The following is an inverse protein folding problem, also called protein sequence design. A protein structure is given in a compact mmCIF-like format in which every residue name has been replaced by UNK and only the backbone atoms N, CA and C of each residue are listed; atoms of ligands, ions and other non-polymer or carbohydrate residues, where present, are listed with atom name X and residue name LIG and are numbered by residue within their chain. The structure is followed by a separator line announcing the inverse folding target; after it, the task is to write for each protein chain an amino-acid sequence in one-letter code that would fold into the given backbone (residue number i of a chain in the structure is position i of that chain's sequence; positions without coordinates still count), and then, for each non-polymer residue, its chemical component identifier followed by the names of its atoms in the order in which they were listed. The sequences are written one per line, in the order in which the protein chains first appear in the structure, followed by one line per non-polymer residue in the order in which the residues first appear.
data_IF_749903040857
#
_entry.id   IF_749903040857
#
_cell.length_a   1.000
_cell.length_b   1.000
_cell.length_c   1.000
_cell.angle_alpha   90.00
_cell.angle_beta   90.00
_cell.angle_gamma   90.00
#
_symmetry.space_group_name_H-M   'P 1'
#
loop_
_entity.id
_entity.type
_entity.pdbx_description
1 polymer ?
#
# COMPACT_ATOMS: atom_id res chain seq x y z
N UNK A 1 -15.87 -17.58 -2.30
CA UNK A 1 -14.84 -18.14 -3.01
C UNK A 1 -13.60 -17.83 -2.29
N UNK A 2 -13.03 -18.82 -1.18
CA UNK A 2 -11.76 -18.81 -0.67
C UNK A 2 -10.29 -18.38 -1.05
N UNK A 3 -10.00 -17.16 -1.99
CA UNK A 3 -9.02 -17.36 -2.42
C UNK A 3 -7.97 -18.23 -1.37
N UNK A 4 -7.07 -19.28 -2.05
CA UNK A 4 -6.30 -19.60 -1.74
C UNK A 4 -4.70 -18.67 -1.32
N UNK A 5 -4.74 -17.97 -0.11
CA UNK A 5 -3.85 -17.43 0.14
C UNK A 5 -2.40 -17.41 -0.57
N UNK A 6 -1.44 -16.83 -1.03
CA UNK A 6 -0.51 -17.80 -1.94
C UNK A 6 0.53 -17.77 -0.56
N UNK A 7 1.20 -19.05 -0.38
CA UNK A 7 2.32 -19.52 0.14
C UNK A 7 3.28 -18.03 0.25
N UNK A 8 3.93 -18.09 1.45
CA UNK A 8 4.78 -16.84 1.67
C UNK A 8 6.67 -17.16 0.68
N UNK A 9 6.63 -18.11 0.42
CA UNK A 9 7.44 -18.85 -0.72
C UNK A 9 6.89 -18.30 -2.20
N UNK A 10 5.47 -18.07 -1.99
CA UNK A 10 5.16 -18.23 -3.58
C UNK A 10 5.26 -16.49 -4.00
N UNK A 11 5.05 -15.75 -2.63
CA UNK A 11 5.28 -14.34 -2.33
C UNK A 11 6.42 -13.90 -2.91
N UNK A 12 7.19 -14.46 -2.76
CA UNK A 12 8.55 -14.23 -2.85
C UNK A 12 9.64 -14.16 -4.30
N UNK A 13 8.74 -15.62 -4.65
CA UNK A 13 9.41 -15.41 -5.99
C UNK A 13 8.30 -14.29 -7.18
N UNK A 14 7.43 -14.62 -6.62
CA UNK A 14 6.53 -13.03 -7.19
C UNK A 14 7.32 -11.69 -7.09
N UNK A 15 7.49 -11.66 -5.63
CA UNK A 15 8.48 -10.26 -5.69
C UNK A 15 9.70 -10.24 -6.38
N UNK A 16 10.88 -11.13 -6.44
CA UNK A 16 11.91 -11.50 -7.09
C UNK A 16 11.31 -11.14 -8.58
N UNK A 17 10.22 -11.84 -8.91
CA UNK A 17 10.76 -11.26 -10.40
C UNK A 17 9.83 -10.16 -11.14
N UNK A 18 8.63 -9.71 -10.12
CA UNK A 18 8.63 -8.42 -10.18
C UNK A 18 9.71 -7.64 -9.69
N UNK A 19 10.36 -7.24 -9.20
CA UNK A 19 11.80 -6.59 -8.61
C UNK A 19 12.72 -7.39 -10.29
N UNK A 20 12.97 -7.81 -10.51
CA UNK A 20 14.01 -8.13 -12.19
C UNK A 20 12.83 -7.24 -12.91
N UNK A 21 11.99 -7.25 -13.20
CA UNK A 21 10.73 -6.30 -14.49
C UNK A 21 11.11 -4.83 -14.11
N UNK A 22 10.94 -4.57 -12.40
CA UNK A 22 11.11 -3.13 -12.64
C UNK A 22 12.83 -2.31 -12.92
N UNK A 23 13.75 -3.30 -12.61
CA UNK A 23 14.87 -3.22 -13.22
C UNK A 23 15.61 -3.05 -14.26
N UNK A 24 14.26 -4.06 -15.24
CA UNK A 24 14.49 -4.04 -16.75
C UNK A 24 13.78 -2.73 -16.98
N UNK A 25 13.50 -2.04 -16.54
CA UNK A 25 12.35 -0.58 -16.95
C UNK A 25 10.62 -0.95 -17.69
N UNK A 26 10.29 -2.75 -17.26
CA UNK A 26 8.95 -3.29 -17.25
C UNK A 26 8.27 -2.93 -16.27
N UNK A 27 7.16 -2.83 -16.63
CA UNK A 27 5.90 -2.19 -15.62
C UNK A 27 5.71 -3.28 -14.56
N UNK A 28 5.08 -3.30 -13.45
CA UNK A 28 4.47 -3.97 -12.16
C UNK A 28 3.06 -4.69 -12.83
N UNK A 29 3.12 -6.23 -12.87
CA UNK A 29 1.60 -6.60 -13.00
C UNK A 29 0.96 -6.94 -11.67
N UNK A 30 -0.45 -6.58 -11.70
CA UNK A 30 -1.04 -6.68 -11.02
C UNK A 30 -1.90 -7.61 -10.00
N UNK A 31 -1.61 -8.73 -10.25
CA UNK A 31 -2.67 -9.94 -9.86
C UNK A 31 -1.23 -10.65 -9.39
N UNK A 32 -0.39 -10.27 -8.79
CA UNK A 32 1.05 -11.19 -8.57
C UNK A 32 0.58 -11.66 -6.85
N UNK A 33 -0.23 -11.08 -6.08
CA UNK A 33 -0.95 -11.13 -4.43
C UNK A 33 0.47 -10.51 -4.06
N UNK A 34 1.10 -9.59 -4.59
CA UNK A 34 1.91 -8.67 -3.71
C UNK A 34 1.03 -7.08 -3.37
N UNK A 35 1.20 -6.84 -1.80
CA UNK A 35 0.08 -6.13 -1.45
C UNK A 35 0.02 -4.67 -2.49
N UNK A 36 -0.53 -3.37 -2.17
CA UNK A 36 -0.63 -2.37 -2.79
C UNK A 36 1.00 -1.69 -2.21
N UNK A 37 1.19 -1.11 -1.11
CA UNK A 37 2.42 -0.72 -0.48
C UNK A 37 3.58 -1.21 -1.68
N UNK A 38 3.93 -2.78 -1.66
CA UNK A 38 4.84 -3.86 -2.68
C UNK A 38 4.99 -2.98 -3.86
N UNK A 39 3.69 -3.56 -4.03
CA UNK A 39 4.05 -2.76 -5.84
C UNK A 39 4.03 -1.48 -5.91
N UNK A 40 3.68 -0.36 -5.09
CA UNK A 40 3.98 1.04 -5.29
C UNK A 40 5.21 1.01 -5.20
N UNK A 41 6.44 0.56 -4.58
CA UNK A 41 7.61 0.40 -4.39
C UNK A 41 7.94 0.12 -5.56
N UNK A 42 7.56 -1.21 -6.28
CA UNK A 42 7.94 -1.64 -7.03
C UNK A 42 7.87 -1.08 -8.68
N UNK A 43 7.00 -0.32 -8.60
CA UNK A 43 6.37 0.85 -9.34
C UNK A 43 7.68 1.85 -9.70
N UNK A 44 7.88 3.05 -8.23
CA UNK A 44 9.01 3.69 -8.19
C UNK A 44 9.65 3.41 -8.96
N UNK A 45 10.61 2.05 -8.21
CA UNK A 45 11.88 1.56 -9.46
C UNK A 45 12.06 1.61 -10.94
N UNK A 46 10.69 0.66 -11.37
CA UNK A 46 10.08 1.28 -12.87
C UNK A 46 10.85 2.38 -13.55
N UNK A 47 9.97 3.32 -12.81
CA UNK A 47 10.09 4.79 -13.37
C UNK A 47 11.46 5.14 -13.13
N UNK A 48 12.17 4.93 -12.29
CA UNK A 48 13.63 5.42 -12.16
C UNK A 48 14.82 4.30 -12.94
N UNK A 49 14.65 3.69 -13.78
CA UNK A 49 15.03 2.70 -14.88
C UNK A 49 15.28 3.77 -15.43
N UNK A 50 16.48 4.52 -16.29
CA UNK A 50 17.78 3.10 -16.34
C UNK A 50 18.48 3.90 -14.82
N UNK A 51 18.73 4.56 -13.83
CA UNK A 51 19.02 4.90 -12.95
C UNK A 51 18.72 4.56 -11.89
N UNK A 52 18.53 3.86 -11.41
CA UNK A 52 17.71 2.89 -10.21
C UNK A 52 19.28 2.96 -9.12
N UNK A 53 18.88 4.04 -7.88
CA UNK A 53 19.02 4.32 -6.82
C UNK A 53 18.99 2.73 -5.86
N UNK A 54 19.78 2.53 -5.22
CA UNK A 54 20.25 1.21 -4.31
C UNK A 54 19.16 1.34 -3.32
N UNK A 55 18.79 2.20 -2.70
CA UNK A 55 17.92 3.24 -1.75
C UNK A 55 16.67 2.71 -2.28
N UNK A 56 16.00 2.53 -3.28
CA UNK A 56 14.35 2.15 -3.70
C UNK A 56 14.27 0.64 -3.67
N UNK A 57 15.68 -0.06 -3.79
CA UNK A 57 15.56 -1.58 -4.27
C UNK A 57 15.10 -1.94 -2.32
N UNK A 58 16.11 -1.12 -1.70
CA UNK A 58 16.09 -1.89 -0.70
C UNK A 58 14.89 -1.41 0.04
N UNK A 59 14.24 -0.38 0.48
CA UNK A 59 13.06 0.52 0.27
C UNK A 59 11.65 -0.68 -0.33
N UNK A 60 11.67 -1.36 -1.35
CA UNK A 60 11.21 -2.00 -2.13
C UNK A 60 11.19 -3.63 -0.92
N UNK A 61 12.22 -4.01 -0.65
CA UNK A 61 12.32 -5.22 -0.24
C UNK A 61 11.79 -5.31 1.83
N UNK A 62 12.63 -3.96 2.16
CA UNK A 62 11.51 -3.79 3.67
C UNK A 62 10.23 -3.80 3.33
N UNK A 63 9.42 -2.77 2.46
CA UNK A 63 8.07 -3.30 2.12
C UNK A 63 7.72 -4.52 2.13
N UNK A 64 7.67 -5.28 1.40
CA UNK A 64 8.00 -6.99 0.90
C UNK A 64 7.99 -7.70 2.48
N UNK A 65 9.16 -7.43 2.99
CA UNK A 65 8.83 -8.10 4.42
C UNK A 65 7.81 -7.84 5.40
N UNK A 66 7.62 -6.14 4.99
CA UNK A 66 6.24 -5.96 6.09
C UNK A 66 4.51 -6.17 5.38
N UNK A 67 4.74 -6.94 4.41
CA UNK A 67 3.81 -8.00 3.99
C UNK A 67 3.69 -9.34 4.73
N UNK A 68 4.90 -9.89 4.65
CA UNK A 68 5.31 -10.80 5.17
C UNK A 68 4.83 -10.94 5.94
N UNK A 69 5.04 -10.16 7.48
CA UNK A 69 5.07 -10.11 9.06
C UNK A 69 3.59 -9.18 9.38
N UNK A 70 3.20 -9.07 8.50
CA UNK A 70 1.93 -7.91 8.74
C UNK A 70 1.88 -7.00 8.93
N UNK A 71 3.22 -6.20 9.32
CA UNK A 71 2.79 -5.27 9.77
C UNK A 71 2.35 -3.84 8.39
N UNK A 72 2.38 -4.36 7.05
CA UNK A 72 1.63 -3.07 5.96
C UNK A 72 0.56 -3.41 6.27
N UNK A 73 -0.25 -4.07 6.58
CA UNK A 73 -1.54 -4.13 7.02
C UNK A 73 -1.87 -3.97 8.28
N UNK A 74 -1.45 -4.00 9.30
CA UNK A 74 -1.09 -3.46 10.84
C UNK A 74 -1.47 -1.75 10.32
N UNK A 75 -0.37 -1.05 9.73
CA UNK A 75 -0.22 0.26 9.29
C UNK A 75 -0.85 0.60 8.71
N UNK A 76 -2.14 0.13 7.56
CA UNK A 76 -3.14 0.39 6.71
C UNK A 76 -4.40 0.55 7.20
N UNK A 77 -4.61 -0.58 8.71
CA UNK A 77 -5.63 -0.68 9.15
C UNK A 77 -5.68 1.08 10.16
N UNK A 78 -4.47 1.18 10.52
CA UNK A 78 -4.43 2.50 11.79
C UNK A 78 -4.51 3.70 11.00
N UNK A 79 -4.04 3.80 9.79
CA UNK A 79 -4.25 5.01 8.59
C UNK A 79 -6.11 5.35 8.51
N UNK A 80 -6.98 4.09 8.35
CA UNK A 80 -8.23 4.07 8.04
C UNK A 80 -9.24 4.48 8.96
N UNK A 81 -8.31 3.91 10.60
CA UNK A 81 -9.25 4.25 11.34
C UNK A 81 -9.19 5.56 11.96
N UNK A 82 -8.10 6.27 11.90
CA UNK A 82 -7.69 7.56 12.18
C UNK A 82 -8.83 8.33 10.96
N UNK A 83 -8.74 7.66 9.67
CA UNK A 83 -9.68 8.44 9.00
C UNK A 83 -10.78 8.75 9.18
N UNK A 84 -11.07 7.49 9.38
CA UNK A 84 -12.67 7.39 10.10
C UNK A 84 -13.05 8.06 10.85
N UNK A 85 -12.22 8.44 12.11
CA UNK A 85 -12.36 9.28 12.89
C UNK A 85 -12.42 11.19 12.82
N UNK A 86 -11.21 11.23 11.79
CA UNK A 86 -11.42 12.53 11.08
C UNK A 86 -12.85 13.09 9.93
N UNK A 87 -12.98 12.11 9.55
CA UNK A 87 -14.53 11.96 8.91
C UNK A 87 -15.85 12.11 9.67
N UNK A 88 -15.78 11.56 10.96
CA UNK A 88 -16.69 11.52 11.80
C UNK A 88 -16.91 12.55 12.69
N UNK A 89 -15.65 13.40 12.72
CA UNK A 89 -15.61 14.61 13.46
C UNK A 89 -16.33 15.86 12.57
N UNK A 90 -15.77 15.76 11.40
CA UNK A 90 -16.19 16.53 10.32
C UNK A 90 -17.85 16.61 10.46
N UNK A 91 -18.37 15.40 9.95
CA UNK A 91 -19.76 15.25 10.07
C UNK A 91 -21.00 15.59 11.30
N UNK A 92 -20.30 15.58 12.08
CA UNK A 92 -20.86 16.07 13.76
C UNK A 92 -20.90 17.51 14.01
N UNK A 93 -19.38 18.03 13.34
CA UNK A 93 -19.64 19.23 13.53
C UNK A 93 -20.18 20.07 12.44
N UNK A 94 -20.68 19.41 11.19
CA UNK A 94 -21.42 20.12 10.38
C UNK A 94 -22.98 19.95 10.71
N UNK A 95 -23.11 18.87 11.36
CA UNK A 95 -24.84 18.74 12.03
C UNK A 95 -24.68 19.81 12.82
N UNK A 96 -23.82 19.91 13.61
CA UNK A 96 -23.88 20.91 15.06
C UNK A 96 -24.01 22.58 14.62
N UNK A 97 -23.11 22.98 13.23
CA UNK A 97 -23.20 24.48 12.70
C UNK A 97 -25.14 24.26 12.20
N UNK A 98 -25.72 23.30 11.46
CA UNK A 98 -27.11 23.50 10.78
C UNK A 98 -28.29 24.12 12.02
N UNK A 99 -27.92 22.89 12.86
CA UNK A 99 -28.89 22.88 14.20
C UNK A 99 -28.47 24.61 14.79
N UNK A 100 -27.66 25.23 14.65
CA UNK A 100 -27.52 26.49 15.59
C UNK A 100 -28.11 27.69 14.86
N UNK A 101 -28.27 27.57 13.19
CA UNK A 101 -28.87 28.57 12.15
C UNK A 101 -31.01 28.31 12.22
N UNK A 102 -30.82 27.28 12.99
CA UNK A 102 -32.90 26.82 12.93
C UNK A 102 -33.33 27.43 14.08
N UNK A 103 -32.39 27.75 14.89
CA UNK A 103 -32.70 28.27 16.43
C UNK A 103 -32.34 29.75 16.62
N UNK A 104 -31.60 30.62 15.66
CA UNK A 104 -31.16 32.18 16.00
C UNK A 104 -32.18 33.05 15.06
#
# INVERSE_FOLDING_TARGET
MRRRDKSADQLRINFERMLAHALEGRGVRTHTGLDLPTRTALRVIARAYPDVAEELVEAARETFAGQLDGTNSARRRAELDRKLEEAAERLNGSRADEVKDEFA
#
